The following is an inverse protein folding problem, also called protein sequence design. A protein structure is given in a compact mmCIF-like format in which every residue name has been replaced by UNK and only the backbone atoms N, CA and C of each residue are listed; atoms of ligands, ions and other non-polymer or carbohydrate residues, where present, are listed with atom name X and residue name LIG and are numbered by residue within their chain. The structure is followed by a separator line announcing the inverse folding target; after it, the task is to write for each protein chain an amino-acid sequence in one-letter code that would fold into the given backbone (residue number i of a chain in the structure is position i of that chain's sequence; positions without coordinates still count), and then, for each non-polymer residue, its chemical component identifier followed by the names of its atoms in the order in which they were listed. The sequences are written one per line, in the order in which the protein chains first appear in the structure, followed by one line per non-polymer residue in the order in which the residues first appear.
data_IF_273172753917
#
_entry.id   IF_273172753917
#
_cell.length_a   1.000
_cell.length_b   1.000
_cell.length_c   1.000
_cell.angle_alpha   90.00
_cell.angle_beta   90.00
_cell.angle_gamma   90.00
#
_symmetry.space_group_name_H-M   'P 1'
#
loop_
_entity.id
_entity.type
_entity.pdbx_description
1 polymer ?
#
# COMPACT_ATOMS: atom_id res chain seq x y z
N UNK A 1 -17.41 -4.41 2.57
CA UNK A 1 -17.90 -2.80 2.16
C UNK A 1 -16.60 -2.47 2.38
N UNK A 2 -16.27 -1.52 1.05
CA UNK A 2 -15.46 -0.52 0.84
C UNK A 2 -16.27 0.90 0.30
N UNK A 3 -15.68 1.98 0.67
CA UNK A 3 -16.75 3.15 0.13
C UNK A 3 -15.12 4.24 0.29
N UNK A 4 -14.99 5.28 -0.59
CA UNK A 4 -14.25 6.47 -0.45
C UNK A 4 -15.10 7.76 -0.58
N UNK A 5 -14.27 8.72 -0.36
CA UNK A 5 -14.98 10.09 -0.63
C UNK A 5 -13.68 10.56 -0.30
N UNK A 6 -13.36 11.93 -1.55
CA UNK A 6 -12.22 12.43 -2.05
C UNK A 6 -12.81 14.12 -2.06
N UNK A 7 -12.72 14.75 -1.60
CA UNK A 7 -12.84 16.29 -1.79
C UNK A 7 -11.16 17.29 -2.22
N UNK A 8 -11.30 18.18 -2.74
CA UNK A 8 -10.38 18.75 -3.83
C UNK A 8 -10.62 20.32 -4.17
N UNK A 9 -9.57 21.04 -4.42
CA UNK A 9 -9.38 22.37 -4.26
C UNK A 9 -8.23 22.66 -4.90
N UNK A 10 -7.91 23.40 -5.88
CA UNK A 10 -6.66 24.18 -6.73
C UNK A 10 -5.46 23.23 -6.30
N UNK A 11 -5.22 21.98 -6.77
CA UNK A 11 -4.38 20.97 -5.86
C UNK A 11 -4.30 20.15 -4.94
N UNK A 12 -5.01 20.59 -3.86
CA UNK A 12 -5.12 20.27 -2.37
C UNK A 12 -6.50 19.26 -2.24
N UNK A 13 -5.92 18.23 -1.67
CA UNK A 13 -7.33 16.99 -1.67
C UNK A 13 -7.41 16.69 -0.37
N UNK A 14 -8.51 16.40 -0.03
CA UNK A 14 -8.42 15.09 1.65
C UNK A 14 -9.32 14.33 1.00
N UNK A 15 -8.94 12.89 1.30
CA UNK A 15 -9.58 11.89 0.67
C UNK A 15 -9.92 10.88 2.06
N UNK A 16 -10.70 10.29 2.69
CA UNK A 16 -11.34 9.41 3.47
C UNK A 16 -11.88 7.90 3.05
N UNK A 17 -11.15 6.90 3.30
CA UNK A 17 -11.78 5.25 2.58
C UNK A 17 -11.61 4.80 4.02
N UNK A 18 -12.72 3.67 3.86
CA UNK A 18 -12.98 3.13 4.35
C UNK A 18 -13.42 1.51 4.18
N UNK A 19 -13.47 0.47 4.44
CA UNK A 19 -13.59 -0.53 5.24
C UNK A 19 -14.17 -1.18 6.34
N UNK A 20 -15.45 -1.95 5.77
CA UNK A 20 -16.07 -2.41 6.89
C UNK A 20 -16.16 -4.04 6.58
N UNK A 21 -15.13 -4.64 7.43
CA UNK A 21 -14.90 -6.37 7.16
C UNK A 21 -16.18 -6.96 7.55
N UNK A 22 -16.56 -8.06 6.63
CA UNK A 22 -17.85 -8.60 6.92
C UNK A 22 -16.90 -9.98 8.59
N UNK A 23 -17.77 -9.83 9.27
CA UNK A 23 -17.22 -10.53 10.86
C UNK A 23 -17.59 -11.47 10.42
N UNK A 24 -17.97 -12.33 9.88
CA UNK A 24 -18.31 -13.98 9.37
C UNK A 24 -18.07 -14.21 7.97
N UNK A 25 -17.69 -15.29 8.53
CA UNK A 25 -17.40 -16.98 7.59
C UNK A 25 -16.45 -17.43 6.70
N UNK A 26 -15.92 -16.69 6.13
CA UNK A 26 -15.07 -16.52 4.64
C UNK A 26 -13.30 -16.07 4.87
N UNK A 27 -13.55 -15.20 6.30
CA UNK A 27 -12.29 -13.92 6.56
C UNK A 27 -12.21 -13.56 7.49
N UNK A 28 -11.36 -14.84 8.68
CA UNK A 28 -11.11 -14.97 9.48
C UNK A 28 -9.56 -13.40 9.53
N UNK A 29 -9.68 -12.64 9.65
CA UNK A 29 -9.05 -12.19 10.15
C UNK A 29 -8.52 -10.34 9.00
N UNK A 30 -9.90 -10.28 8.87
CA UNK A 30 -10.09 -9.25 8.23
C UNK A 30 -10.80 -7.83 9.11
N UNK A 31 -10.02 -6.68 9.80
CA UNK A 31 -9.69 -6.06 10.52
C UNK A 31 -10.37 -4.69 9.53
N UNK A 32 -11.57 -4.18 10.30
CA UNK A 32 -12.22 -3.00 9.32
C UNK A 32 -11.13 -1.80 9.61
N UNK A 33 -11.23 -1.18 8.76
CA UNK A 33 -9.73 0.43 8.52
C UNK A 33 -10.38 1.75 7.96
N UNK A 34 -9.92 2.77 8.23
CA UNK A 34 -10.15 3.69 8.31
C UNK A 34 -8.97 4.88 7.94
N UNK A 35 -8.92 4.79 6.58
CA UNK A 35 -7.76 5.81 5.89
C UNK A 35 -8.42 7.27 5.46
N UNK A 36 -7.03 8.28 6.69
CA UNK A 36 -7.70 9.48 5.88
C UNK A 36 -6.36 10.24 5.05
N UNK A 37 -6.68 10.47 4.42
CA UNK A 37 -5.25 11.17 3.33
C UNK A 37 -5.35 12.68 3.19
N UNK A 38 -4.41 13.56 3.41
CA UNK A 38 -4.71 15.26 2.95
C UNK A 38 -3.13 15.37 2.33
N UNK A 39 -3.82 15.97 1.18
CA UNK A 39 -2.04 16.42 0.39
C UNK A 39 -2.61 17.20 -0.25
N UNK A 40 -1.08 17.18 -1.52
CA UNK A 40 -1.48 18.02 -2.43
C UNK A 40 -1.16 17.34 -3.90
N UNK A 41 -1.67 17.72 -5.01
CA UNK A 41 -1.64 16.65 -6.13
C UNK A 41 -1.53 17.83 -7.39
N UNK A 42 -0.49 17.95 -8.34
CA UNK A 42 -0.32 18.80 -9.75
C UNK A 42 0.91 18.39 -10.22
N UNK A 43 0.70 18.67 -11.82
CA UNK A 43 1.85 18.74 -12.72
C UNK A 43 2.22 17.14 -12.61
N UNK A 44 2.15 15.91 -12.42
CA UNK A 44 2.40 14.52 -12.22
C UNK A 44 3.02 14.51 -10.53
N UNK A 45 2.95 15.52 -10.08
CA UNK A 45 3.75 15.13 -8.41
C UNK A 45 2.58 15.53 -7.26
N UNK A 46 2.31 14.35 -6.22
CA UNK A 46 1.56 14.36 -5.51
C UNK A 46 2.41 14.14 -4.11
N UNK A 47 1.74 14.83 -3.43
CA UNK A 47 2.40 14.40 -1.93
C UNK A 47 1.60 14.75 -0.75
N UNK A 48 1.19 13.74 -0.25
CA UNK A 48 0.35 13.36 1.37
C UNK A 48 0.71 12.96 2.61
N UNK A 49 0.08 12.99 3.45
CA UNK A 49 0.25 12.54 4.77
C UNK A 49 -1.35 11.29 4.86
N UNK A 50 -1.00 10.00 5.17
CA UNK A 50 -2.02 8.72 5.12
C UNK A 50 -1.61 8.65 6.67
N UNK A 51 -2.89 8.71 6.84
CA UNK A 51 -3.34 8.22 8.37
C UNK A 51 -4.00 6.79 8.31
N UNK A 52 -3.75 5.68 8.89
CA UNK A 52 -4.59 4.49 8.97
C UNK A 52 -4.69 4.29 10.24
N UNK A 53 -6.07 3.40 10.28
CA UNK A 53 -6.11 2.83 11.29
C UNK A 53 -7.02 1.40 11.26
N UNK A 54 -6.55 0.91 12.11
CA UNK A 54 -7.21 -0.80 11.87
C UNK A 54 -7.56 -0.67 13.68
N UNK A 55 -9.07 -0.70 13.43
CA UNK A 55 -9.89 -1.23 14.93
C UNK A 55 -9.24 -2.61 15.10
N UNK A 56 -7.69 -2.78 16.05
CA UNK A 56 -7.17 -3.59 16.47
C UNK A 56 -7.34 -3.36 17.76
N UNK A 57 -6.24 -3.85 18.90
CA UNK A 57 -6.14 -3.72 19.96
C UNK A 57 -4.73 -4.25 20.57
N UNK A 58 -4.43 -3.54 21.80
CA UNK A 58 -3.28 -3.43 22.25
C UNK A 58 -2.65 -4.28 23.05
N UNK A 59 -1.04 -4.87 23.17
CA UNK A 59 -0.94 -6.32 23.74
C UNK A 59 -1.58 -6.75 24.68
N UNK A 60 -2.18 -5.54 26.15
CA UNK A 60 -3.15 -5.50 26.79
C UNK A 60 -4.27 -6.19 26.75
N UNK A 61 -4.86 -6.52 25.46
CA UNK A 61 -6.44 -6.66 25.32
C UNK A 61 -6.98 -5.47 24.95
N UNK A 62 -6.79 -3.82 25.10
CA UNK A 62 -7.46 -2.84 25.15
C UNK A 62 -7.45 -2.71 23.74
N UNK A 63 -8.93 -2.05 23.63
CA UNK A 63 -9.06 -1.33 22.48
C UNK A 63 -7.98 -0.09 21.49
N UNK A 64 -7.19 -0.41 20.67
CA UNK A 64 -6.28 0.66 20.41
C UNK A 64 -7.07 2.12 19.98
N UNK A 65 -6.28 3.29 20.31
CA UNK A 65 -6.78 4.52 20.04
C UNK A 65 -6.56 4.99 18.82
N UNK A 66 -7.24 5.57 18.32
CA UNK A 66 -7.29 5.97 16.86
C UNK A 66 -6.41 7.57 16.59
N UNK A 67 -5.47 7.67 17.80
CA UNK A 67 -4.39 8.89 17.39
C UNK A 67 -3.64 8.48 18.22
N UNK A 68 -3.30 7.57 18.52
CA UNK A 68 -2.03 6.70 19.23
C UNK A 68 -0.50 6.69 18.21
N UNK A 69 -0.44 7.93 17.90
CA UNK A 69 0.99 8.13 16.94
C UNK A 69 2.20 7.91 17.49
N UNK A 70 2.43 8.05 19.29
CA UNK A 70 3.12 7.83 19.41
C UNK A 70 3.54 6.44 19.85
N UNK A 71 3.25 5.60 19.87
CA UNK A 71 2.99 4.34 20.12
C UNK A 71 3.68 3.40 19.34
N UNK A 72 4.58 2.92 19.13
CA UNK A 72 5.37 2.20 17.75
C UNK A 72 6.24 0.94 18.30
N UNK A 73 5.82 0.51 19.46
CA UNK A 73 6.38 -0.98 19.86
C UNK A 73 5.08 -2.31 19.13
N UNK A 74 5.66 -3.04 19.31
CA UNK A 74 5.21 -4.34 18.55
C UNK A 74 3.89 -4.35 19.32
N UNK A 75 2.46 -5.16 18.73
CA UNK A 75 1.66 -4.63 19.62
C UNK A 75 1.38 -3.38 20.25
N UNK A 76 1.54 -2.70 19.41
CA UNK A 76 1.01 -0.67 19.90
C UNK A 76 -0.58 -0.37 19.16
N UNK A 77 -0.62 -1.14 19.10
CA UNK A 77 -2.43 -0.96 18.60
C UNK A 77 -2.49 -0.75 16.72
N UNK A 78 -4.04 -0.47 16.57
CA UNK A 78 -3.87 -0.23 15.15
C UNK A 78 -3.63 0.99 14.11
N UNK A 79 -2.58 1.72 15.06
CA UNK A 79 -2.72 3.28 14.60
C UNK A 79 -1.65 3.25 12.90
N UNK A 80 -1.47 3.77 12.33
CA UNK A 80 -0.27 3.91 11.34
C UNK A 80 -0.09 5.37 10.66
N UNK A 81 0.78 6.15 10.69
CA UNK A 81 1.20 7.42 9.85
C UNK A 81 1.74 7.18 8.86
N UNK A 82 1.55 7.36 7.66
CA UNK A 82 2.89 7.56 6.78
C UNK A 82 2.57 9.00 5.49
N UNK A 83 3.92 8.84 5.33
CA UNK A 83 4.19 10.19 4.04
C UNK A 83 4.64 9.40 3.14
N UNK A 84 3.29 9.59 1.97
CA UNK A 84 3.82 9.52 0.43
C UNK A 84 4.30 10.50 -0.33
N UNK A 85 4.80 10.46 -1.50
CA UNK A 85 5.49 11.33 -2.41
C UNK A 85 5.15 10.27 -3.78
N UNK A 86 4.89 10.87 -4.76
CA UNK A 86 4.69 9.86 -5.98
C UNK A 86 4.61 11.16 -6.91
N UNK A 87 6.20 10.81 -8.24
CA UNK A 87 5.73 11.82 -9.39
C UNK A 87 6.04 11.08 -10.63
N UNK A 88 5.30 11.34 -11.57
CA UNK A 88 4.76 11.22 -12.89
C UNK A 88 5.56 11.66 -13.72
N UNK A 89 7.44 11.55 -14.62
CA UNK A 89 8.14 12.23 -14.75
C UNK A 89 7.15 13.21 -16.14
N UNK A 90 6.56 12.32 -16.95
CA UNK A 90 5.86 13.29 -18.25
C UNK A 90 4.95 12.17 -19.04
N UNK A 91 4.39 12.07 -20.10
CA UNK A 91 3.29 11.78 -20.74
C UNK A 91 4.09 11.08 -22.27
N UNK A 92 5.55 11.81 -22.01
CA UNK A 92 6.22 10.94 -23.09
C UNK A 92 7.33 10.35 -22.56
N UNK A 93 8.06 10.52 -21.18
CA UNK A 93 8.53 9.77 -20.38
C UNK A 93 7.56 9.24 -19.35
N UNK A 94 6.73 8.19 -19.30
CA UNK A 94 6.03 6.92 -18.73
C UNK A 94 6.88 6.78 -17.65
N UNK A 95 7.46 7.19 -16.89
CA UNK A 95 8.03 6.90 -15.54
C UNK A 95 7.95 7.10 -14.24
N UNK A 96 7.12 6.75 -13.46
CA UNK A 96 7.11 6.95 -12.09
C UNK A 96 7.91 6.82 -10.81
N UNK A 97 7.72 7.41 -9.85
CA UNK A 97 8.07 7.16 -8.28
C UNK A 97 7.19 7.18 -7.74
N UNK A 98 7.44 6.54 -6.85
CA UNK A 98 6.84 6.49 -5.26
C UNK A 98 7.74 6.21 -4.10
N UNK A 99 7.22 6.77 -3.23
CA UNK A 99 7.87 6.84 -1.91
C UNK A 99 6.82 6.99 -0.70
N UNK A 100 7.04 5.68 0.27
CA UNK A 100 5.92 5.54 0.89
C UNK A 100 7.26 5.58 2.51
N UNK A 101 6.86 6.72 3.87
CA UNK A 101 7.66 6.76 4.75
C UNK A 101 6.50 6.59 6.02
N UNK A 102 6.91 5.29 6.97
CA UNK A 102 6.04 5.38 8.23
C UNK A 102 6.82 6.12 8.67
N UNK A 103 6.34 7.28 9.71
CA UNK A 103 6.79 8.23 10.33
C UNK A 103 6.17 8.01 12.05
N UNK A 104 4.71 7.71 12.31
CA UNK A 104 4.04 7.52 12.99
C UNK A 104 2.92 5.98 13.01
N UNK A 105 2.93 5.73 14.85
CA UNK A 105 2.39 4.72 15.53
C UNK A 105 2.77 3.60 15.26
N UNK A 106 2.49 2.70 14.91
CA UNK A 106 3.28 1.29 14.98
C UNK A 106 3.89 0.66 13.47
N UNK A 107 5.25 0.88 14.46
CA UNK A 107 6.72 1.13 13.16
C UNK A 107 7.60 0.57 13.94
N UNK A 108 7.54 -0.39 15.00
CA UNK A 108 8.59 -0.31 15.53
C UNK A 108 9.13 -1.97 15.78
N UNK A 109 10.75 -2.34 16.19
CA UNK A 109 11.11 -3.71 16.71
C UNK A 109 12.18 -3.75 17.73
N UNK A 110 11.92 -4.71 17.90
CA UNK A 110 13.11 -4.98 18.85
C UNK A 110 14.53 -5.56 18.24
N UNK A 111 15.54 -4.94 19.28
CA UNK A 111 17.03 -5.40 18.87
C UNK A 111 17.27 -6.27 19.63
N UNK A 112 18.23 -7.66 19.21
CA UNK A 112 18.82 -8.40 19.99
C UNK A 112 19.23 -8.00 21.57
N UNK A 113 19.40 -7.26 21.64
CA UNK A 113 19.50 -6.25 23.49
C UNK A 113 18.45 -6.02 23.78
N UNK A 114 17.03 -6.22 23.29
CA UNK A 114 15.74 -5.81 24.10
C UNK A 114 15.20 -4.55 23.66
N UNK A 115 16.27 -3.44 22.94
CA UNK A 115 15.69 -2.45 23.09
C UNK A 115 15.18 -2.02 21.81
N UNK A 116 13.47 -1.16 22.30
CA UNK A 116 12.72 -0.95 21.19
C UNK A 116 13.29 0.33 20.24
N UNK A 117 13.12 0.41 19.31
CA UNK A 117 13.56 1.04 17.66
C UNK A 117 12.65 1.51 16.79
N UNK A 118 12.43 2.51 16.20
CA UNK A 118 11.46 2.71 15.43
C UNK A 118 12.26 2.46 14.04
N UNK A 119 11.34 1.71 13.09
CA UNK A 119 11.78 1.56 12.06
C UNK A 119 12.00 2.76 10.70
N UNK A 120 11.34 3.47 10.73
CA UNK A 120 10.85 4.07 9.35
C UNK A 120 10.83 3.63 8.65
N UNK A 121 9.61 2.52 8.25
CA UNK A 121 9.80 1.59 6.93
C UNK A 121 9.16 2.30 5.80
N UNK A 122 10.23 2.17 4.78
CA UNK A 122 10.11 2.88 3.49
C UNK A 122 10.44 1.76 2.78
N UNK A 123 9.11 2.29 1.56
CA UNK A 123 9.11 1.65 0.48
C UNK A 123 9.29 2.68 -0.59
N UNK A 124 9.88 2.23 -1.81
CA UNK A 124 9.97 2.54 -2.73
C UNK A 124 9.38 1.76 -4.05
N UNK A 125 8.92 2.47 -5.13
CA UNK A 125 8.12 2.24 -5.95
C UNK A 125 8.90 2.40 -7.49
N UNK A 126 9.35 1.82 -8.27
CA UNK A 126 9.61 2.47 -9.86
C UNK A 126 8.59 2.03 -10.83
N UNK A 127 7.91 2.70 -11.72
CA UNK A 127 7.03 2.46 -12.45
C UNK A 127 7.19 2.91 -14.04
N UNK A 128 7.48 1.66 -15.00
CA UNK A 128 7.67 2.51 -15.87
C UNK A 128 5.85 2.28 -17.14
N UNK A 129 5.17 2.55 -17.72
CA UNK A 129 4.05 2.37 -18.62
C UNK A 129 4.33 2.13 -20.16
N UNK A 130 4.30 1.64 -20.38
CA UNK A 130 4.68 1.20 -21.98
C UNK A 130 3.45 1.32 -22.77
N UNK A 131 3.15 1.90 -23.82
CA UNK A 131 1.96 1.72 -25.01
C UNK A 131 2.10 1.48 -25.87
N UNK A 132 1.82 0.40 -26.16
CA UNK A 132 1.92 -0.64 -27.17
C UNK A 132 1.58 -0.43 -28.24
N UNK A 133 0.01 -0.49 -28.16
CA UNK A 133 -0.32 -0.06 -29.54
C UNK A 133 -1.87 0.47 -29.27
N UNK A 134 -2.18 1.42 -29.97
CA UNK A 134 -3.86 2.21 -30.02
C UNK A 134 -4.27 1.83 -27.99
N UNK A 135 -4.83 1.60 -27.82
CA UNK A 135 -5.80 1.49 -26.32
C UNK A 135 -4.90 0.73 -25.37
N UNK A 136 -3.89 -0.23 -25.85
CA UNK A 136 -3.27 -1.06 -25.09
C UNK A 136 -1.86 -0.56 -24.43
N UNK A 137 -2.08 -0.12 -22.80
CA UNK A 137 -0.49 -0.01 -22.07
C UNK A 137 0.18 -1.34 -21.19
N UNK A 138 0.57 -1.59 -20.98
CA UNK A 138 1.45 -2.51 -20.13
C UNK A 138 2.06 -2.05 -19.55
N UNK A 139 2.18 -1.86 -18.30
CA UNK A 139 2.74 -0.96 -16.40
C UNK A 139 3.72 -2.56 -15.99
N UNK A 140 4.83 -1.96 -15.70
CA UNK A 140 6.10 -2.19 -15.32
C UNK A 140 6.05 -2.02 -13.84
N UNK A 141 6.36 -2.65 -12.51
CA UNK A 141 6.56 -1.74 -11.49
C UNK A 141 7.52 -2.91 -10.64
N UNK A 142 8.36 -2.38 -9.91
CA UNK A 142 9.31 -2.70 -9.07
C UNK A 142 9.05 -2.00 -7.65
N UNK A 143 9.34 -2.71 -6.45
CA UNK A 143 8.67 -2.52 -5.22
C UNK A 143 10.23 -3.33 -4.30
N UNK A 144 10.65 -1.74 -3.94
CA UNK A 144 11.99 -2.17 -3.16
C UNK A 144 11.87 -1.53 -1.38
N UNK A 145 12.31 -2.00 -0.63
CA UNK A 145 12.07 -1.53 0.81
C UNK A 145 14.08 -1.38 1.24
N UNK A 146 14.60 -0.36 1.56
CA UNK A 146 15.98 -0.28 1.22
C UNK A 146 16.79 -0.04 2.67
N UNK A 147 15.84 -0.52 3.69
CA UNK A 147 16.27 -0.97 4.90
C UNK A 147 15.31 -1.75 6.22
N UNK A 148 15.74 -2.00 7.15
CA UNK A 148 14.70 -2.76 8.12
C UNK A 148 13.21 -2.24 8.38
N UNK A 149 12.06 -2.97 7.68
CA UNK A 149 11.28 -2.45 7.49
C UNK A 149 9.85 -3.49 8.25
N UNK A 150 8.77 -2.61 8.37
CA UNK A 150 7.36 -4.01 8.69
C UNK A 150 7.26 -4.85 7.24
N UNK A 151 7.35 -4.11 6.40
CA UNK A 151 7.55 -4.74 4.89
C UNK A 151 8.36 -5.96 4.89
N UNK A 152 9.03 -5.94 5.56
CA UNK A 152 9.92 -7.72 5.82
C UNK A 152 10.24 -8.09 6.64
N UNK A 153 8.66 -7.63 7.77
CA UNK A 153 8.82 -8.23 9.06
C UNK A 153 10.49 -7.88 10.21
N UNK A 154 10.90 -6.46 9.64
CA UNK A 154 12.00 -6.01 10.20
C UNK A 154 13.02 -7.02 10.19
N UNK A 155 12.84 -7.72 9.32
CA UNK A 155 13.63 -8.82 9.01
C UNK A 155 15.09 -8.20 7.79
N UNK A 156 16.41 -8.45 8.01
CA UNK A 156 16.85 -7.64 6.49
C UNK A 156 16.94 -6.51 6.06
N UNK A 157 17.97 -5.79 5.81
CA UNK A 157 18.37 -4.80 5.52
C UNK A 157 17.97 -4.01 4.19
N UNK A 158 17.35 -4.77 3.27
CA UNK A 158 17.34 -4.24 1.77
C UNK A 158 16.49 -5.69 1.17
N UNK A 159 15.12 -5.08 0.64
CA UNK A 159 14.32 -6.40 -0.03
C UNK A 159 14.07 -5.75 -1.34
N UNK A 160 13.61 -6.50 -2.42
CA UNK A 160 12.80 -6.21 -3.48
C UNK A 160 11.48 -6.77 -3.13
N UNK A 161 10.67 -6.11 -2.98
CA UNK A 161 9.52 -6.71 -2.72
C UNK A 161 8.03 -6.69 -3.21
N UNK A 162 8.48 -5.88 -4.74
CA UNK A 162 7.34 -6.39 -5.72
C UNK A 162 7.61 -5.98 -7.36
N UNK A 163 7.56 -7.52 -7.76
CA UNK A 163 7.73 -7.30 -9.40
C UNK A 163 6.62 -7.07 -10.00
N UNK A 164 5.98 -6.31 -10.54
CA UNK A 164 4.22 -6.57 -11.00
C UNK A 164 4.24 -6.13 -12.59
N UNK A 165 3.60 -6.74 -13.36
CA UNK A 165 3.28 -6.52 -14.85
C UNK A 165 2.03 -6.38 -14.71
N UNK A 166 1.11 -5.39 -15.47
CA UNK A 166 0.05 -4.78 -15.63
C UNK A 166 -0.50 -4.36 -17.22
N UNK A 167 -0.95 -5.74 -17.79
CA UNK A 167 -1.41 -5.29 -19.25
C UNK A 167 -2.90 -4.81 -19.13
N UNK A 168 -3.24 -3.22 -19.23
CA UNK A 168 -4.37 -2.98 -19.34
C UNK A 168 -5.23 -2.49 -20.64
N UNK A 169 -6.18 -2.71 -21.39
CA UNK A 169 -6.57 -2.01 -22.24
C UNK A 169 -8.30 -0.72 -21.96
N UNK A 170 -8.29 -0.02 -22.19
CA UNK A 170 -9.22 1.00 -22.42
C UNK A 170 -9.67 1.40 -23.69
N UNK A 171 -11.01 1.57 -23.71
CA UNK A 171 -11.76 2.16 -24.90
C UNK A 171 -13.01 2.90 -24.71
N UNK A 172 -13.49 3.55 -25.17
CA UNK A 172 -15.10 4.39 -24.64
C UNK A 172 -16.37 3.42 -25.82
N UNK A 173 -17.55 3.19 -24.98
CA UNK A 173 -18.42 2.95 -26.08
C UNK A 173 -19.59 4.23 -24.97
N UNK A 174 -20.37 4.28 -26.03
CA UNK A 174 -21.25 5.27 -25.66
C UNK A 174 -21.28 5.95 -24.97
N UNK A 175 -19.86 6.76 -24.65
CA UNK A 175 -19.97 8.10 -23.47
C UNK A 175 -19.39 7.10 -22.23
N UNK A 176 -19.29 6.05 -22.11
CA UNK A 176 -18.40 5.28 -21.21
C UNK A 176 -16.92 5.12 -21.49
N UNK A 177 -16.01 5.31 -21.03
CA UNK A 177 -14.76 4.84 -20.71
C UNK A 177 -14.68 3.17 -20.11
N UNK A 178 -14.58 2.04 -20.43
CA UNK A 178 -14.40 1.06 -20.04
C UNK A 178 -12.91 0.54 -20.02
N UNK A 179 -12.21 -0.10 -19.09
CA UNK A 179 -10.99 -0.12 -18.73
C UNK A 179 -11.19 -2.23 -18.29
N UNK A 180 -10.01 -2.64 -19.04
CA UNK A 180 -10.11 -3.77 -18.54
C UNK A 180 -8.68 -4.33 -18.24
N UNK A 181 -8.33 -5.45 -17.39
CA UNK A 181 -6.89 -5.83 -17.29
C UNK A 181 -6.65 -6.82 -16.65
N UNK A 182 -4.96 -7.14 -16.77
CA UNK A 182 -5.06 -8.73 -16.50
C UNK A 182 -3.32 -8.26 -15.34
N UNK A 183 -3.25 -8.20 -14.54
CA UNK A 183 -2.09 -7.79 -13.23
C UNK A 183 -1.33 -9.00 -12.57
N UNK A 184 -0.12 -9.31 -13.08
CA UNK A 184 0.84 -10.45 -12.26
C UNK A 184 1.53 -9.47 -11.47
N UNK A 185 1.55 -10.25 -10.20
CA UNK A 185 2.61 -9.65 -9.23
C UNK A 185 3.48 -10.94 -8.43
N UNK A 186 4.58 -10.35 -8.24
CA UNK A 186 5.63 -11.57 -7.59
C UNK A 186 5.61 -10.72 -6.74
N UNK A 187 5.24 -11.06 -5.26
CA UNK A 187 5.91 -10.60 -3.83
C UNK A 187 6.81 -11.56 -3.52
N UNK A 188 8.17 -11.03 -2.72
CA UNK A 188 8.80 -11.91 -2.34
C UNK A 188 8.99 -12.18 -0.85
N UNK A 189 7.90 -10.91 -0.21
CA UNK A 189 7.68 -11.16 1.34
C UNK A 189 6.37 -11.60 1.04
N UNK A 190 5.33 -12.02 2.04
CA UNK A 190 4.63 -12.24 2.14
C UNK A 190 4.04 -12.55 4.17
N UNK A 191 2.63 -12.47 4.44
CA UNK A 191 2.48 -12.43 5.78
C UNK A 191 1.98 -13.77 5.84
N UNK A 192 2.45 -14.82 6.07
CA UNK A 192 1.99 -16.55 6.23
C UNK A 192 0.61 -16.51 7.64
N UNK A 193 0.64 -18.03 7.57
CA UNK A 193 -0.56 -17.86 8.41
C UNK A 193 -0.36 -17.70 10.39
N UNK A 194 0.94 -17.37 10.61
CA UNK A 194 0.80 -16.96 11.81
C UNK A 194 0.93 -15.57 12.02
N UNK A 195 0.82 -14.47 10.74
CA UNK A 195 0.20 -13.25 10.61
C UNK A 195 2.30 -13.20 11.16
N UNK A 196 3.27 -13.64 10.79
CA UNK A 196 4.55 -12.98 10.74
C UNK A 196 5.02 -12.67 9.22
N UNK A 197 5.65 -11.88 9.08
CA UNK A 197 5.63 -11.80 7.54
C UNK A 197 7.28 -12.24 7.22
N UNK A 198 7.55 -12.73 6.19
CA UNK A 198 8.66 -13.57 6.13
C UNK A 198 8.88 -13.94 4.11
N UNK A 199 10.20 -14.18 4.47
CA UNK A 199 10.71 -14.32 2.80
C UNK A 199 9.74 -15.62 2.23
N UNK A 200 9.04 -15.60 1.44
CA UNK A 200 8.51 -16.18 0.42
C UNK A 200 8.61 -17.67 0.08
N UNK A 201 10.41 -17.86 0.16
CA UNK A 201 11.25 -18.50 0.47
C UNK A 201 11.22 -19.51 1.49
N UNK A 202 10.81 -18.82 2.71
CA UNK A 202 10.94 -19.37 4.33
C UNK A 202 9.11 -20.20 3.98
N UNK A 203 8.45 -19.63 3.32
CA UNK A 203 6.87 -19.78 4.05
C UNK A 203 6.12 -20.39 3.49
N UNK A 204 6.48 -20.90 2.28
CA UNK A 204 5.92 -21.89 1.13
C UNK A 204 4.63 -21.36 0.72
N UNK A 205 4.44 -20.33 0.95
CA UNK A 205 3.28 -19.44 0.87
C UNK A 205 2.87 -18.56 -1.09
N UNK A 206 1.70 -17.80 -1.24
CA UNK A 206 1.90 -17.86 -2.75
C UNK A 206 2.79 -16.65 -3.06
N UNK A 207 3.32 -16.66 -3.88
CA UNK A 207 4.42 -15.78 -4.21
C UNK A 207 4.25 -15.01 -5.46
N UNK A 208 2.99 -15.86 -6.17
CA UNK A 208 2.55 -15.07 -7.54
C UNK A 208 1.12 -14.69 -7.41
N UNK A 209 0.71 -13.48 -7.43
CA UNK A 209 -0.89 -13.23 -7.53
C UNK A 209 -1.13 -12.34 -8.74
N UNK A 210 -2.41 -13.54 -9.56
CA UNK A 210 -2.81 -12.57 -10.56
C UNK A 210 -4.03 -12.23 -10.50
N UNK A 211 -4.54 -11.12 -10.76
CA UNK A 211 -5.88 -10.12 -10.85
C UNK A 211 -6.15 -10.17 -12.62
N UNK A 212 -7.55 -10.28 -12.38
CA UNK A 212 -8.49 -9.93 -13.70
C UNK A 212 -9.13 -8.68 -13.42
N UNK A 213 -10.09 -8.13 -14.13
CA UNK A 213 -10.93 -6.73 -14.00
C UNK A 213 -11.08 -6.04 -14.65
N UNK A 214 -12.83 -5.98 -14.81
CA UNK A 214 -12.79 -4.23 -16.15
C UNK A 214 -13.06 -3.18 -14.88
N UNK A 215 -13.60 -1.83 -14.92
CA UNK A 215 -14.23 -0.96 -14.51
C UNK A 215 -15.09 -0.01 -16.36
N UNK A 216 -15.94 0.28 -15.63
CA UNK A 216 -17.01 1.46 -16.42
C UNK A 216 -16.90 2.95 -15.57
N UNK A 217 -16.84 3.68 -16.05
CA UNK A 217 -16.74 5.07 -15.49
C UNK A 217 -17.20 5.95 -16.74
N UNK A 218 -18.09 6.99 -16.23
CA UNK A 218 -18.61 7.77 -17.20
C UNK A 218 -18.03 9.42 -17.10
#
# INVERSE_FOLDING_TARGET
MQADVTVGYGGFFANMWWNVGSTDWAFKGFNPEVDIAIGFSRWGFQFYYLHMYYFDHYADGTRSRYFDMRNYAPGGGGTTGEWRMSYRVSNRLPLSILVAMRTFGRDGYLTADGTLKRAYSTYIEVGYDFDLTHDWTLAARLGITPAKSMYTGYKGDFAVNLVGLKLQKQWSMQGYAIQAFAHVMLNTWNVNADNLIRPVSEAGDQKLNVAVGCSIGM
#
